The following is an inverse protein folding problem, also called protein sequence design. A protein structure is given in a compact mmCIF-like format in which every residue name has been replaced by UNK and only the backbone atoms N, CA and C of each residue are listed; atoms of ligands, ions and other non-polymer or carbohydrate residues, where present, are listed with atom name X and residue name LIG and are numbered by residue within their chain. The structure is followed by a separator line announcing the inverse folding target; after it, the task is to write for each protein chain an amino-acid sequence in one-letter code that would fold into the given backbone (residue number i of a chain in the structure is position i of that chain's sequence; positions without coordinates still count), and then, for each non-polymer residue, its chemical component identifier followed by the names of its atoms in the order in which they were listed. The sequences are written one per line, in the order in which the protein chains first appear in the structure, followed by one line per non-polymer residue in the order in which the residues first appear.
data_IF_870756137879
#
_entry.id   IF_870756137879
#
_cell.length_a   1.000
_cell.length_b   1.000
_cell.length_c   1.000
_cell.angle_alpha   90.00
_cell.angle_beta   90.00
_cell.angle_gamma   90.00
#
_symmetry.space_group_name_H-M   'P 1'
#
loop_
_entity.id
_entity.type
_entity.pdbx_description
1 polymer ?
#
# COMPACT_ATOMS: atom_id res chain seq x y z
N UNK A 1 -8.14 20.86 2.34
CA UNK A 1 -9.35 21.06 2.73
C UNK A 1 -9.22 21.27 4.25
N UNK A 2 -10.24 22.02 4.43
CA UNK A 2 -10.31 22.19 6.28
C UNK A 2 -11.86 22.12 6.51
N UNK A 3 -11.93 21.64 7.80
CA UNK A 3 -13.39 22.12 7.94
C UNK A 3 -13.47 22.74 9.75
N UNK A 4 -14.49 23.03 10.35
CA UNK A 4 -14.83 23.44 11.44
C UNK A 4 -13.25 23.32 12.32
N UNK A 5 -13.45 21.54 12.46
CA UNK A 5 -12.65 21.06 13.82
C UNK A 5 -11.16 20.12 13.04
N UNK A 6 -10.79 20.54 11.49
CA UNK A 6 -9.87 19.43 11.26
C UNK A 6 -9.31 20.00 9.83
N UNK A 7 -8.33 19.80 9.73
CA UNK A 7 -7.58 20.33 8.39
C UNK A 7 -6.75 19.03 7.61
N UNK A 8 -6.63 19.17 6.44
CA UNK A 8 -5.75 18.04 5.42
C UNK A 8 -4.11 18.84 5.52
N UNK A 9 -3.46 17.91 6.10
CA UNK A 9 -1.76 18.32 6.09
C UNK A 9 -1.30 17.19 4.81
N UNK A 10 -0.53 18.31 4.12
CA UNK A 10 0.59 17.24 3.12
C UNK A 10 1.98 17.56 3.51
N UNK A 11 2.64 16.21 4.30
CA UNK A 11 3.56 16.02 4.60
C UNK A 11 4.47 14.97 3.66
N UNK A 12 5.91 15.96 3.26
CA UNK A 12 6.48 15.22 2.61
C UNK A 12 7.72 14.72 3.84
N UNK A 13 8.07 13.47 3.53
CA UNK A 13 9.26 12.60 4.53
C UNK A 13 10.20 12.04 3.81
N UNK A 14 11.59 12.04 4.09
CA UNK A 14 13.18 12.14 3.52
C UNK A 14 13.68 11.28 4.60
N UNK A 15 13.96 10.10 4.26
CA UNK A 15 14.57 8.93 5.17
C UNK A 15 15.88 9.18 4.94
N UNK A 16 17.30 9.18 5.70
CA UNK A 16 18.98 9.50 5.09
C UNK A 16 19.60 8.01 6.27
N UNK A 17 20.56 7.65 5.43
CA UNK A 17 21.21 6.73 6.15
C UNK A 17 22.22 7.62 6.65
N UNK A 18 23.38 7.33 7.62
CA UNK A 18 24.38 8.08 8.56
C UNK A 18 25.24 8.78 7.41
N UNK A 19 25.34 8.13 6.24
CA UNK A 19 26.45 9.32 5.36
C UNK A 19 25.67 10.01 4.55
N UNK A 20 24.34 10.11 4.82
CA UNK A 20 23.61 11.53 4.31
C UNK A 20 22.77 10.86 2.53
N UNK A 21 23.20 9.23 2.52
CA UNK A 21 21.99 9.08 1.47
C UNK A 21 21.21 9.08 1.29
N UNK A 22 20.04 9.64 0.78
CA UNK A 22 18.63 9.18 1.15
C UNK A 22 18.33 7.74 0.34
N UNK A 23 17.07 6.91 1.22
CA UNK A 23 16.89 6.25 1.24
C UNK A 23 15.98 6.34 0.51
N UNK A 24 14.56 6.99 0.97
CA UNK A 24 13.18 6.69 1.36
C UNK A 24 12.59 8.58 1.01
N UNK A 25 12.08 8.39 0.16
CA UNK A 25 10.94 9.69 0.48
C UNK A 25 9.44 9.42 -0.17
N UNK A 26 8.79 10.13 0.61
CA UNK A 26 7.35 10.23 0.11
C UNK A 26 6.85 11.12 0.49
N UNK A 27 5.14 11.51 -0.20
CA UNK A 27 4.40 12.57 0.03
C UNK A 27 2.97 11.61 0.68
N UNK A 28 2.69 12.36 1.61
CA UNK A 28 1.42 11.78 2.30
C UNK A 28 -0.06 12.91 2.83
N UNK A 29 -0.98 12.65 2.74
CA UNK A 29 -1.68 13.61 3.61
C UNK A 29 -2.20 13.22 4.67
N UNK A 30 -2.00 14.09 6.35
CA UNK A 30 -2.73 13.51 7.28
C UNK A 30 -3.66 14.27 7.78
N UNK A 31 -4.70 13.79 8.51
CA UNK A 31 -6.01 14.94 8.86
C UNK A 31 -5.35 14.92 10.69
N UNK A 32 -5.46 16.45 11.21
CA UNK A 32 -4.99 17.12 11.43
C UNK A 32 -6.38 18.01 12.44
N UNK A 33 -6.13 17.90 13.80
CA UNK A 33 -7.04 18.76 14.36
C UNK A 33 -6.46 20.03 14.79
N UNK A 34 -7.47 21.32 14.46
CA UNK A 34 -6.79 22.40 14.44
C UNK A 34 -7.19 22.78 16.16
N UNK A 35 -5.62 23.56 16.62
CA UNK A 35 -5.58 23.67 18.27
C UNK A 35 -7.03 25.07 18.17
N UNK A 36 -7.00 25.72 17.48
CA UNK A 36 -8.10 27.16 17.82
C UNK A 36 -9.32 26.45 16.84
N UNK A 37 -10.37 26.01 17.05
CA UNK A 37 -11.29 25.56 16.02
C UNK A 37 -11.75 27.37 14.76
N UNK A 38 -12.18 28.45 15.68
CA UNK A 38 -12.41 29.46 15.42
C UNK A 38 -11.14 30.16 14.70
N UNK A 39 -9.95 29.48 14.17
CA UNK A 39 -9.11 30.06 13.41
C UNK A 39 -9.49 29.43 11.62
N UNK A 40 -9.31 30.84 11.22
CA UNK A 40 -9.43 31.09 9.78
C UNK A 40 -8.94 29.66 9.03
N UNK A 41 -9.79 29.66 8.35
CA UNK A 41 -9.52 28.28 7.51
C UNK A 41 -8.07 29.51 6.19
N UNK A 42 -6.78 28.41 6.14
CA UNK A 42 -5.67 28.94 5.52
C UNK A 42 -5.78 28.91 3.78
N UNK A 43 -5.47 29.36 2.85
CA UNK A 43 -5.72 28.77 1.68
C UNK A 43 -5.22 27.84 1.20
N UNK A 44 -6.10 26.93 0.19
CA UNK A 44 -6.07 25.65 0.10
C UNK A 44 -4.37 25.46 -1.03
N UNK A 45 -3.76 24.47 -0.79
CA UNK A 45 -2.47 24.49 -1.35
C UNK A 45 -2.27 22.56 -1.46
N UNK A 46 -2.48 22.21 -2.77
CA UNK A 46 -2.61 20.88 -2.91
C UNK A 46 -0.91 20.76 -3.90
N UNK A 47 -0.11 19.74 -3.35
CA UNK A 47 1.36 19.91 -3.89
C UNK A 47 0.87 18.79 -5.70
N UNK A 48 1.61 19.53 -6.71
CA UNK A 48 1.19 18.64 -7.70
C UNK A 48 2.76 17.79 -7.77
N UNK A 49 1.89 16.58 -7.53
CA UNK A 49 3.08 14.96 -7.59
C UNK A 49 2.75 14.35 -9.03
N UNK A 50 3.90 13.72 -9.46
CA UNK A 50 3.52 12.69 -10.50
C UNK A 50 2.72 11.40 -10.33
N UNK A 51 1.91 11.34 -11.38
CA UNK A 51 0.84 10.33 -11.51
C UNK A 51 1.51 8.92 -10.98
N UNK A 52 2.39 8.83 -11.22
CA UNK A 52 3.47 8.19 -11.87
C UNK A 52 4.74 7.99 -12.11
N UNK A 53 5.55 6.92 -11.05
CA UNK A 53 6.90 7.44 -11.08
C UNK A 53 8.17 6.67 -12.55
N UNK A 54 9.11 7.61 -12.99
CA UNK A 54 9.86 7.25 -13.62
C UNK A 54 10.36 6.00 -13.76
N UNK A 55 10.37 5.45 -15.06
CA UNK A 55 11.10 3.79 -15.00
C UNK A 55 12.64 3.89 -14.81
N UNK A 56 13.31 4.95 -15.21
CA UNK A 56 14.34 5.26 -14.97
C UNK A 56 15.02 4.87 -13.53
N UNK A 57 14.43 5.14 -12.97
CA UNK A 57 14.29 5.25 -11.52
C UNK A 57 14.01 3.72 -10.13
N UNK A 58 13.59 3.12 -11.30
CA UNK A 58 12.57 2.23 -10.44
C UNK A 58 13.49 0.78 -10.43
N UNK A 59 14.75 1.02 -10.59
CA UNK A 59 15.83 -0.29 -10.17
C UNK A 59 17.06 0.15 -9.31
N UNK A 60 17.43 1.31 -9.08
CA UNK A 60 18.42 1.78 -8.54
C UNK A 60 18.61 1.56 -7.43
N UNK A 61 17.49 1.28 -5.91
CA UNK A 61 17.69 1.11 -4.77
C UNK A 61 17.86 -0.60 -4.60
N UNK A 62 17.95 -1.28 -5.27
CA UNK A 62 17.34 -2.81 -5.50
C UNK A 62 18.80 -3.41 -6.34
N UNK A 63 19.73 -4.27 -4.94
CA UNK A 63 21.32 -4.42 -5.61
C UNK A 63 20.81 -5.59 -6.54
N UNK A 64 21.76 -6.08 -7.87
CA UNK A 64 21.59 -7.07 -8.92
C UNK A 64 21.31 -8.50 -8.14
N UNK A 65 20.91 -9.16 -9.17
CA UNK A 65 20.33 -10.38 -8.71
C UNK A 65 20.84 -11.17 -9.86
N UNK A 66 21.49 -12.51 -9.33
CA UNK A 66 21.90 -13.56 -9.90
C UNK A 66 20.42 -14.38 -10.43
N UNK A 67 20.15 -13.91 -12.08
CA UNK A 67 19.16 -14.86 -12.33
C UNK A 67 19.40 -16.55 -12.74
N UNK A 68 20.56 -16.82 -12.86
CA UNK A 68 20.70 -17.92 -13.28
C UNK A 68 20.87 -18.78 -12.37
N UNK A 69 21.17 -17.97 -10.81
CA UNK A 69 21.46 -18.83 -9.44
C UNK A 69 20.14 -18.69 -8.65
N UNK A 70 18.69 -17.82 -9.21
CA UNK A 70 17.70 -17.57 -8.93
C UNK A 70 16.42 -18.63 -9.13
N UNK A 71 16.11 -19.61 -7.65
CA UNK A 71 15.42 -20.77 -7.46
C UNK A 71 14.40 -20.54 -7.36
N UNK A 72 13.16 -20.96 -8.69
CA UNK A 72 11.78 -20.71 -8.66
C UNK A 72 11.02 -21.64 -7.52
N UNK A 73 11.17 -22.71 -7.03
CA UNK A 73 10.99 -23.79 -6.19
C UNK A 73 11.40 -23.58 -4.83
N UNK A 74 12.19 -23.05 -4.67
CA UNK A 74 12.82 -22.13 -3.17
C UNK A 74 11.52 -20.92 -3.23
N UNK A 75 11.43 -20.01 -3.80
CA UNK A 75 10.83 -18.88 -4.16
C UNK A 75 9.38 -18.84 -4.20
N UNK A 76 9.39 -20.42 -4.11
CA UNK A 76 7.35 -20.79 -4.22
C UNK A 76 6.74 -20.21 -5.33
N UNK A 77 7.46 -19.76 -6.50
CA UNK A 77 6.73 -19.27 -7.63
C UNK A 77 7.60 -19.31 -8.68
N UNK A 78 6.53 -20.02 -10.02
CA UNK A 78 7.92 -20.12 -11.04
C UNK A 78 7.36 -18.94 -12.00
N UNK A 79 6.43 -17.57 -11.49
CA UNK A 79 6.67 -16.94 -12.64
C UNK A 79 7.16 -15.74 -12.46
N UNK A 80 7.78 -15.49 -14.02
CA UNK A 80 8.61 -14.55 -13.55
C UNK A 80 8.39 -13.50 -15.24
N UNK A 81 8.79 -12.10 -14.69
CA UNK A 81 8.28 -11.52 -15.32
C UNK A 81 8.20 -11.03 -17.05
N UNK A 82 8.71 -12.27 -18.14
CA UNK A 82 7.56 -12.86 -19.01
C UNK A 82 6.71 -12.89 -19.03
N UNK A 83 6.41 -14.44 -17.86
CA UNK A 83 5.12 -14.42 -17.60
C UNK A 83 3.69 -13.67 -17.65
N UNK A 84 3.77 -12.44 -17.18
CA UNK A 84 2.82 -11.58 -17.30
C UNK A 84 2.36 -10.55 -18.10
N UNK A 85 1.35 -10.13 -18.13
CA UNK A 85 0.19 -9.44 -19.25
C UNK A 85 -0.13 -8.30 -19.01
N UNK A 86 -0.30 -7.14 -19.29
CA UNK A 86 -1.00 -5.75 -19.19
C UNK A 86 -2.33 -6.14 -19.64
N UNK A 87 -2.73 -5.54 -18.58
CA UNK A 87 -4.71 -6.31 -18.32
C UNK A 87 -4.58 -7.45 -17.69
N UNK A 88 -3.73 -7.97 -17.11
CA UNK A 88 -3.83 -9.15 -16.63
C UNK A 88 -4.87 -9.25 -15.33
N UNK A 89 -5.65 -9.69 -14.77
CA UNK A 89 -6.16 -9.51 -13.17
C UNK A 89 -6.06 -11.28 -12.39
N UNK A 90 -5.26 -11.17 -10.91
CA UNK A 90 -5.03 -11.82 -10.63
C UNK A 90 -5.73 -11.67 -9.17
N UNK A 91 -6.14 -13.06 -8.82
CA UNK A 91 -7.08 -13.24 -7.52
C UNK A 91 -6.47 -13.74 -6.75
N UNK A 92 -5.78 -13.20 -5.50
CA UNK A 92 -4.88 -13.61 -4.96
C UNK A 92 -5.64 -14.57 -3.85
N UNK A 93 -6.82 -15.11 -4.22
CA UNK A 93 -7.01 -16.79 -3.32
C UNK A 93 -7.96 -16.39 -2.32
N UNK A 94 -6.99 -16.21 -0.83
CA UNK A 94 -6.92 -16.96 0.45
C UNK A 94 -7.13 -15.54 0.62
N UNK A 95 -7.48 -14.95 2.35
CA UNK A 95 -7.99 -14.08 2.91
C UNK A 95 -7.32 -14.52 4.57
N UNK A 96 -7.36 -13.27 4.99
CA UNK A 96 -6.46 -13.41 6.29
C UNK A 96 -7.30 -12.41 7.26
N UNK A 97 -7.59 -12.97 8.13
CA UNK A 97 -8.11 -11.96 9.49
C UNK A 97 -7.72 -12.05 10.16
N UNK A 98 -8.21 -10.24 10.70
CA UNK A 98 -7.09 -9.47 11.57
C UNK A 98 -7.58 -9.68 12.76
N UNK A 99 -6.00 -10.18 13.79
CA UNK A 99 -6.62 -10.22 14.34
C UNK A 99 -6.41 -8.98 15.90
N UNK A 100 -7.21 -9.08 17.07
CA UNK A 100 -6.05 -7.79 18.26
C UNK A 100 -4.67 -7.41 18.22
N UNK A 101 -4.28 -9.03 18.47
CA UNK A 101 -2.55 -8.80 19.28
C UNK A 101 -2.23 -8.64 18.13
N UNK A 102 -1.98 -9.14 16.88
CA UNK A 102 -1.18 -8.93 15.44
C UNK A 102 -1.06 -7.35 15.45
N UNK A 103 -2.60 -6.71 15.25
CA UNK A 103 -2.24 -5.51 15.18
C UNK A 103 -1.71 -4.50 15.91
N UNK A 104 -1.96 -4.66 17.39
CA UNK A 104 -1.62 -3.78 17.97
C UNK A 104 0.43 -4.28 18.12
N UNK A 105 0.85 -5.84 17.96
CA UNK A 105 2.47 -6.09 17.96
C UNK A 105 2.95 -5.32 16.88
N UNK A 106 1.89 -5.17 15.76
CA UNK A 106 2.31 -3.76 14.28
C UNK A 106 2.79 -2.48 14.62
N UNK A 107 1.84 -1.71 15.54
CA UNK A 107 1.87 -0.56 15.71
C UNK A 107 2.80 -0.19 16.44
N UNK A 108 3.39 -1.18 17.69
CA UNK A 108 4.21 -0.92 18.61
C UNK A 108 5.67 -0.89 17.77
N UNK A 109 5.55 -2.11 17.22
CA UNK A 109 7.04 -2.37 16.18
C UNK A 109 7.17 -1.40 15.30
N UNK A 110 6.29 -0.41 14.63
CA UNK A 110 6.22 0.20 13.70
C UNK A 110 6.31 1.78 14.22
N UNK A 111 6.29 1.75 15.77
CA UNK A 111 6.36 3.16 16.63
C UNK A 111 5.08 3.94 15.76
N UNK A 112 4.01 3.62 15.61
CA UNK A 112 2.52 4.35 15.66
C UNK A 112 1.86 5.41 16.33
N UNK A 113 2.36 6.28 16.29
CA UNK A 113 2.02 7.58 17.72
C UNK A 113 0.69 8.04 17.19
N UNK A 114 -0.19 7.71 16.51
CA UNK A 114 -1.94 7.91 16.13
C UNK A 114 -2.69 7.03 17.29
N UNK A 115 -3.15 7.72 18.42
CA UNK A 115 -3.58 7.14 19.31
C UNK A 115 -5.14 6.03 18.20
N UNK A 116 -5.72 6.37 17.74
CA UNK A 116 -6.86 5.96 17.06
C UNK A 116 -6.61 4.63 16.33
N UNK A 117 -4.93 3.87 16.80
CA UNK A 117 -4.57 2.58 16.18
C UNK A 117 -4.84 1.43 17.63
N UNK A 118 -4.32 2.50 18.88
CA UNK A 118 -3.69 1.38 19.99
C UNK A 118 -4.20 1.92 21.65
N UNK A 119 -5.34 3.02 21.24
CA UNK A 119 -5.77 3.33 22.70
C UNK A 119 -7.29 3.02 22.22
N UNK A 120 -7.72 2.11 22.56
CA UNK A 120 -8.94 1.47 23.32
C UNK A 120 -9.89 2.04 24.16
N UNK A 121 -9.44 2.41 24.99
CA UNK A 121 -10.17 3.72 25.92
C UNK A 121 -10.46 4.63 25.51
N UNK A 122 -9.92 5.47 24.88
CA UNK A 122 -10.03 6.33 23.84
C UNK A 122 -11.39 6.02 22.82
N UNK A 123 -10.91 5.02 21.73
CA UNK A 123 -11.50 4.98 20.77
C UNK A 123 -12.98 4.20 21.14
N UNK A 124 -12.85 3.57 22.43
CA UNK A 124 -14.18 2.81 23.00
C UNK A 124 -15.51 4.18 23.06
N UNK A 125 -14.91 5.36 22.94
CA UNK A 125 -16.02 6.56 23.40
C UNK A 125 -15.71 7.23 21.97
N UNK A 126 -15.40 6.80 21.07
CA UNK A 126 -15.03 8.00 19.76
C UNK A 126 -16.22 7.26 18.64
N UNK A 127 -15.95 7.69 17.54
CA UNK A 127 -17.14 7.35 16.38
C UNK A 127 -17.44 5.50 16.44
N UNK A 128 -16.46 4.90 16.14
CA UNK A 128 -16.43 3.11 15.94
C UNK A 128 -16.80 2.52 16.93
N UNK A 129 -16.33 3.39 18.18
CA UNK A 129 -16.58 2.37 19.89
C UNK A 129 -15.16 1.57 19.46
N UNK A 130 -14.17 1.26 18.89
CA UNK A 130 -13.45 0.32 19.15
C UNK A 130 -12.04 1.09 18.08
N UNK A 131 -11.17 0.49 18.32
CA UNK A 131 -9.57 1.03 17.05
C UNK A 131 -9.82 0.62 15.55
N UNK A 132 -8.87 1.85 14.68
CA UNK A 132 -9.04 1.60 13.77
C UNK A 132 -7.91 0.45 13.25
N UNK A 133 -7.89 -0.36 12.33
CA UNK A 133 -6.91 -0.66 12.25
C UNK A 133 -5.61 0.07 11.36
N UNK A 134 -4.48 0.01 11.66
CA UNK A 134 -3.73 0.85 10.84
C UNK A 134 -3.27 0.62 9.67
N UNK A 135 -3.36 1.83 8.73
CA UNK A 135 -3.55 1.84 7.39
C UNK A 135 -2.31 1.05 6.50
N UNK A 136 -1.15 1.37 7.27
CA UNK A 136 0.09 0.19 6.63
C UNK A 136 0.04 -1.49 7.28
N UNK A 137 -0.66 -1.83 8.01
CA UNK A 137 -0.86 -2.96 8.10
C UNK A 137 -1.91 -3.34 6.82
N UNK A 138 -2.95 -2.94 6.68
CA UNK A 138 -4.10 -3.12 5.75
C UNK A 138 -2.86 -3.07 4.56
N UNK A 139 -2.09 -2.24 4.03
CA UNK A 139 -1.01 -2.15 2.94
C UNK A 139 0.10 -3.93 3.20
N UNK A 140 0.09 -3.97 4.24
CA UNK A 140 0.84 -5.52 4.34
C UNK A 140 0.24 -6.56 3.88
N UNK A 141 -0.65 -6.80 4.70
CA UNK A 141 -1.58 -7.90 4.74
C UNK A 141 -2.03 -8.26 2.93
N UNK A 142 -2.29 -6.94 2.40
CA UNK A 142 -2.68 -6.86 0.82
C UNK A 142 -1.30 -7.17 -0.07
N UNK A 143 -0.35 -7.06 0.68
CA UNK A 143 0.96 -7.48 0.25
C UNK A 143 1.61 -8.65 0.46
N UNK A 144 0.82 -9.06 1.35
CA UNK A 144 1.30 -10.85 2.15
C UNK A 144 0.49 -11.75 1.25
N UNK A 145 -0.73 -11.70 0.61
CA UNK A 145 -1.98 -12.26 0.07
C UNK A 145 -1.66 -12.14 -1.13
N UNK A 146 -0.96 -11.12 -1.82
CA UNK A 146 -0.13 -11.36 -3.45
C UNK A 146 0.83 -11.66 -3.29
N UNK A 147 1.81 -12.66 -2.90
CA UNK A 147 2.16 -13.86 -2.51
C UNK A 147 1.78 -14.74 -3.74
N UNK A 148 0.20 -15.40 -3.67
CA UNK A 148 -0.22 -15.80 -4.82
C UNK A 148 -0.78 -15.44 -5.61
N UNK A 149 0.10 -15.67 -7.12
CA UNK A 149 -0.23 -15.17 -8.03
C UNK A 149 1.49 -14.28 -8.35
N UNK A 150 2.23 -13.79 -7.51
CA UNK A 150 3.26 -12.87 -7.51
C UNK A 150 4.64 -12.76 -6.79
N UNK A 151 4.36 -14.17 -6.23
CA UNK A 151 5.73 -14.55 -5.35
C UNK A 151 7.20 -14.51 -5.54
N UNK A 152 7.09 -13.92 -7.15
CA UNK A 152 8.61 -13.55 -7.41
C UNK A 152 8.79 -11.94 -6.97
N UNK A 153 7.38 -11.49 -7.09
CA UNK A 153 7.63 -9.77 -6.84
C UNK A 153 8.24 -9.44 -5.76
N UNK A 154 9.34 -9.89 -5.69
CA UNK A 154 10.45 -9.77 -4.39
C UNK A 154 10.85 -8.21 -3.69
N UNK A 155 10.36 -6.95 -4.79
CA UNK A 155 11.00 -5.54 -4.21
C UNK A 155 10.00 -4.62 -4.45
N UNK A 156 9.32 -4.13 -3.76
CA UNK A 156 8.68 -2.81 -4.19
C UNK A 156 9.59 -1.53 -4.76
N UNK A 157 9.47 -1.21 -5.68
CA UNK A 157 10.45 -0.04 -6.29
C UNK A 157 10.28 1.23 -6.07
N UNK A 158 8.62 1.43 -6.14
CA UNK A 158 8.42 2.93 -5.55
C UNK A 158 6.65 2.41 -5.49
N UNK A 159 5.72 3.48 -5.01
CA UNK A 159 4.40 3.39 -5.01
C UNK A 159 3.73 5.02 -5.92
N UNK A 160 3.03 4.52 -6.70
CA UNK A 160 2.44 5.98 -7.33
C UNK A 160 1.66 6.27 -6.55
N UNK A 161 0.76 5.83 -6.19
CA UNK A 161 -0.83 6.20 -4.98
C UNK A 161 -1.45 5.55 -4.46
N UNK A 162 -1.83 5.72 -3.38
CA UNK A 162 -2.83 4.82 -3.35
C UNK A 162 -3.90 5.67 -1.92
N UNK A 163 -5.09 4.98 -1.71
CA UNK A 163 -6.13 5.21 -0.76
C UNK A 163 -6.95 4.38 0.31
N UNK A 164 -6.74 4.56 1.25
CA UNK A 164 -7.64 3.82 2.19
C UNK A 164 -8.96 3.94 1.63
N UNK A 165 -9.76 3.13 1.37
CA UNK A 165 -10.97 3.55 1.09
C UNK A 165 -12.06 3.70 2.22
N UNK A 166 -12.00 2.43 2.99
CA UNK A 166 -12.98 2.23 3.83
C UNK A 166 -12.26 1.53 5.04
N UNK A 167 -12.84 2.13 6.34
CA UNK A 167 -12.29 1.56 7.66
C UNK A 167 -12.36 -0.19 7.75
N UNK A 168 -11.19 -0.44 8.13
CA UNK A 168 -11.17 -1.85 8.86
C UNK A 168 -11.22 -2.04 10.59
N UNK A 169 -11.62 -3.25 11.08
CA UNK A 169 -11.26 -3.83 12.44
C UNK A 169 -10.75 -4.89 12.15
N UNK A 170 -10.42 -5.02 13.48
CA UNK A 170 -10.16 -6.57 13.91
C UNK A 170 -11.38 -7.41 14.10
N UNK A 171 -11.22 -8.57 13.93
CA UNK A 171 -12.46 -9.75 12.83
C UNK A 171 -12.74 -9.69 11.71
N UNK A 172 -12.28 -8.72 11.01
CA UNK A 172 -13.03 -8.52 9.61
C UNK A 172 -11.78 -9.20 8.99
N UNK A 173 -11.88 -10.12 7.95
CA UNK A 173 -11.43 -10.85 6.99
C UNK A 173 -10.73 -9.98 5.88
N UNK A 174 -9.57 -9.80 5.08
CA UNK A 174 -8.96 -9.11 4.19
C UNK A 174 -8.54 -10.38 3.38
N UNK A 175 -8.96 -9.57 1.86
CA UNK A 175 -8.80 -10.58 0.54
C UNK A 175 -8.64 -9.26 -0.25
N UNK A 176 -7.61 -10.00 -1.01
CA UNK A 176 -7.02 -8.86 -2.67
C UNK A 176 -7.09 -9.72 -3.80
N UNK A 177 -6.52 -8.67 -4.73
CA UNK A 177 -6.82 -8.64 -5.78
C UNK A 177 -5.59 -7.84 -6.73
N UNK A 178 -5.07 -8.12 -7.80
CA UNK A 178 -4.41 -7.19 -8.44
C UNK A 178 -4.36 -7.45 -9.83
N UNK A 179 -4.27 -5.96 -10.22
CA UNK A 179 -3.92 -6.13 -12.03
C UNK A 179 -2.99 -5.56 -12.72
N UNK A 180 -2.13 -5.93 -13.68
CA UNK A 180 -1.13 -5.44 -14.27
C UNK A 180 -0.87 -4.31 -15.22
N UNK A 181 -1.00 -2.85 -14.79
CA UNK A 181 -1.13 -1.97 -15.38
C UNK A 181 -0.24 -1.32 -16.18
N UNK A 182 1.06 -1.68 -15.86
CA UNK A 182 2.39 -1.93 -17.33
C UNK A 182 3.32 -2.64 -16.89
N UNK A 183 4.11 -2.81 -17.75
CA UNK A 183 5.78 -3.77 -17.67
C UNK A 183 6.46 -2.56 -17.90
N UNK A 184 7.79 -2.52 -17.64
CA UNK A 184 8.96 -1.73 -18.13
C UNK A 184 10.41 -2.48 -18.08
N UNK A 185 10.79 -2.43 -19.01
CA UNK A 185 11.99 -2.88 -18.76
C UNK A 185 13.32 -1.79 -18.32
N UNK A 186 14.02 -2.00 -17.58
CA UNK A 186 14.90 -0.82 -16.57
C UNK A 186 16.40 -0.96 -17.41
N UNK A 187 16.74 0.34 -18.14
CA UNK A 187 17.58 0.85 -18.89
C UNK A 187 19.45 0.29 -18.77
N UNK A 188 19.28 0.00 -17.71
CA UNK A 188 20.68 -0.72 -16.43
C UNK A 188 20.35 -2.11 -15.92
N UNK A 189 19.23 -2.54 -15.79
CA UNK A 189 19.32 -4.15 -15.55
C UNK A 189 18.88 -5.16 -16.26
N UNK A 190 19.80 -6.12 -16.55
CA UNK A 190 19.04 -7.50 -17.40
C UNK A 190 18.84 -8.41 -16.86
N UNK A 191 18.94 -7.99 -15.21
CA UNK A 191 18.31 -9.46 -14.62
C UNK A 191 17.03 -9.35 -13.98
N UNK A 192 16.29 -7.96 -14.21
CA UNK A 192 14.98 -7.55 -13.36
C UNK A 192 14.42 -6.68 -13.95
N UNK A 193 13.28 -7.04 -14.44
CA UNK A 193 12.26 -5.89 -15.18
C UNK A 193 10.79 -5.56 -14.14
N UNK A 194 10.33 -4.45 -14.51
CA UNK A 194 9.45 -3.63 -13.36
C UNK A 194 7.81 -3.90 -13.72
N UNK A 195 6.95 -4.07 -12.89
CA UNK A 195 5.54 -4.71 -13.01
C UNK A 195 4.55 -3.05 -12.21
N UNK A 196 4.01 -2.47 -12.90
CA UNK A 196 3.11 -1.98 -12.31
C UNK A 196 1.85 -2.20 -11.96
N UNK A 197 1.73 -2.22 -10.56
CA UNK A 197 0.45 -2.89 -10.98
C UNK A 197 -0.58 -2.02 -9.60
N UNK A 198 -1.94 -2.55 -9.75
CA UNK A 198 -2.88 -1.59 -9.24
C UNK A 198 -3.31 -3.14 -8.07
N UNK A 199 -3.07 -2.77 -6.98
CA UNK A 199 -3.73 -3.73 -5.88
C UNK A 199 -5.05 -3.26 -5.56
N UNK A 200 -5.99 -3.83 -4.95
CA UNK A 200 -7.46 -3.75 -4.48
C UNK A 200 -7.97 -4.80 -3.08
N UNK A 201 -7.68 -4.50 -2.01
CA UNK A 201 -8.21 -4.94 -1.20
C UNK A 201 -9.44 -5.08 -0.73
N UNK A 202 -10.46 -6.35 -0.48
CA UNK A 202 -11.46 -5.69 0.53
C UNK A 202 -11.85 -6.75 1.67
N UNK A 203 -12.66 -6.19 2.59
CA UNK A 203 -12.90 -6.95 3.46
C UNK A 203 -14.33 -7.67 3.70
N UNK A 204 -14.26 -9.04 4.09
CA UNK A 204 -15.40 -9.90 4.23
C UNK A 204 -16.12 -10.08 2.56
N UNK A 205 -15.32 -9.98 1.46
CA UNK A 205 -15.90 -10.26 0.29
C UNK A 205 -14.71 -10.97 -0.04
N UNK A 206 -14.76 -12.09 -0.91
CA UNK A 206 -13.72 -12.70 -1.76
C UNK A 206 -13.27 -12.11 -3.08
N UNK A 207 -12.29 -12.41 -3.76
CA UNK A 207 -11.98 -10.99 -4.77
C UNK A 207 -12.27 -11.88 -6.28
N UNK A 208 -12.42 -12.89 -6.20
CA UNK A 208 -13.08 -13.74 -7.66
C UNK A 208 -13.69 -13.70 -8.72
N UNK A 209 -14.46 -11.80 -8.17
CA UNK A 209 -15.29 -11.43 -9.19
C UNK A 209 -14.25 -9.87 -9.36
N UNK A 210 -13.29 -9.83 -8.65
CA UNK A 210 -12.63 -8.90 -9.00
C UNK A 210 -13.41 -6.80 -8.63
N UNK A 211 -14.15 -7.50 -7.22
CA UNK A 211 -14.67 -6.24 -6.72
C UNK A 211 -13.94 -4.57 -6.95
N UNK A 212 -14.81 -3.34 -7.42
CA UNK A 212 -13.69 -2.62 -7.56
C UNK A 212 -15.10 -1.13 -7.50
N UNK A 213 -15.86 -1.03 -8.52
CA UNK A 213 -16.68 0.10 -8.42
C UNK A 213 -18.23 -0.46 -8.52
N UNK A 214 -19.21 -0.37 -7.26
CA UNK A 214 -20.69 -0.31 -7.78
C UNK A 214 -21.58 0.96 -8.21
N UNK A 215 -21.03 0.84 -9.41
CA UNK A 215 -21.79 2.71 -10.41
C UNK A 215 -20.27 3.52 -10.25
N UNK A 216 -20.61 4.49 -9.86
CA UNK A 216 -19.32 5.67 -9.61
C UNK A 216 -19.06 5.66 -8.60
N UNK A 217 -19.25 4.89 -7.31
CA UNK A 217 -18.54 4.49 -6.31
C UNK A 217 -18.06 3.42 -6.15
N UNK A 218 -17.18 3.87 -4.84
CA UNK A 218 -16.48 2.42 -4.65
C UNK A 218 -16.94 1.15 -4.06
N UNK A 219 -17.12 0.06 -4.44
CA UNK A 219 -17.64 -1.11 -3.80
C UNK A 219 -17.43 -1.22 -2.45
N UNK A 220 -18.90 -1.18 -1.37
CA UNK A 220 -18.75 -1.21 0.08
C UNK A 220 -17.55 -2.04 0.57
N UNK A 221 -16.98 -2.47 0.33
CA UNK A 221 -16.22 -4.08 0.54
C UNK A 221 -14.76 -3.93 0.37
N UNK A 222 -14.62 -2.84 -0.65
CA UNK A 222 -13.02 -2.20 -0.97
C UNK A 222 -12.83 -1.05 0.09
N UNK A 223 -11.46 -1.58 0.88
CA UNK A 223 -10.57 -0.86 1.82
C UNK A 223 -9.38 -0.22 1.38
N UNK A 224 -8.67 -1.01 0.21
CA UNK A 224 -7.49 -0.15 -0.22
C UNK A 224 -7.43 -0.44 -1.55
N UNK A 225 -6.84 1.12 -2.42
CA UNK A 225 -6.58 0.79 -3.78
C UNK A 225 -5.07 1.47 -3.61
N UNK A 226 -4.23 0.62 -4.08
CA UNK A 226 -2.83 0.60 -4.03
C UNK A 226 -2.44 0.56 -5.51
N UNK A 227 -1.22 2.03 -6.01
CA UNK A 227 -0.36 1.61 -7.48
C UNK A 227 0.57 2.05 -7.19
N UNK A 228 1.53 0.95 -7.66
CA UNK A 228 2.86 0.83 -7.02
C UNK A 228 3.57 -0.15 -8.03
N UNK A 229 5.16 0.07 -8.27
CA UNK A 229 5.62 -0.53 -9.10
C UNK A 229 6.63 -1.63 -8.39
N UNK A 230 6.87 -2.73 -8.75
CA UNK A 230 7.30 -4.43 -8.54
C UNK A 230 8.48 -4.71 -9.14
N UNK A 231 9.92 -4.76 -8.57
CA UNK A 231 10.76 -5.78 -9.24
C UNK A 231 10.39 -7.30 -9.36
N UNK A 232 11.04 -7.89 -10.51
CA UNK A 232 10.63 -9.89 -10.81
C UNK A 232 11.69 -9.52 -11.47
N UNK A 233 12.07 -11.15 -11.02
CA UNK A 233 13.51 -11.13 -12.25
C UNK A 233 12.96 -11.76 -13.31
N UNK A 234 13.69 -11.95 -14.25
CA UNK A 234 13.44 -11.94 -15.80
C UNK A 234 13.56 -13.03 -15.90
#
# INVERSE_FOLDING_TARGET
NSSRKTGIVFVRSAGFKQDGTLVLEYVRWVMVRKRDEAAPSPADHVPRLPTVLETNLLGDACPPIKTDAYDNALAGSRYRYADYSVGEKIDHNDGMTVEEAEHQTATRLYQNTARVHFNQFTEGQGRFGRRLIYGGHVISLARALSFNGLGNAFHVAGINGGRHVAPLFAGNTVFAWSEVLAKAELPKRSDVGAIRLRTVATKDKPCGDFPDKSGEADDPAVILDLDYWVLIPR
#
